data_IF_783164260244
#
_entry.id   IF_783164260244
#
_cell.length_a   1.000
_cell.length_b   1.000
_cell.length_c   1.000
_cell.angle_alpha   90.00
_cell.angle_beta   90.00
_cell.angle_gamma   90.00
#
_symmetry.space_group_name_H-M   'P 1'
#
loop_
_entity.id
_entity.type
_entity.pdbx_description
1 polymer ?
#
# COMPACT_ATOMS: atom_id res chain seq x y z
N UNK A 1 15.84 -25.83 -13.54
CA UNK A 1 15.37 -24.12 -13.37
C UNK A 1 14.06 -24.51 -13.30
N UNK A 2 13.44 -24.14 -11.87
CA UNK A 2 12.22 -24.15 -12.17
C UNK A 2 11.62 -22.83 -12.91
N UNK A 3 10.62 -23.60 -14.16
CA UNK A 3 10.02 -22.87 -14.54
C UNK A 3 9.21 -21.40 -14.14
N UNK A 4 9.40 -20.09 -14.33
CA UNK A 4 9.13 -19.15 -13.75
C UNK A 4 7.78 -18.25 -14.73
N UNK A 5 6.79 -19.56 -15.64
CA UNK A 5 6.27 -19.19 -16.40
C UNK A 5 4.90 -19.64 -16.00
N UNK A 6 5.00 -18.79 -14.91
CA UNK A 6 3.04 -18.34 -13.81
C UNK A 6 3.67 -16.70 -14.65
N UNK A 7 2.59 -17.17 -15.84
CA UNK A 7 2.13 -15.66 -16.31
C UNK A 7 1.31 -15.08 -15.21
N UNK A 8 1.09 -13.87 -14.86
CA UNK A 8 0.08 -13.47 -13.58
C UNK A 8 -0.89 -12.52 -14.64
N UNK A 9 -1.39 -13.06 -14.63
CA UNK A 9 -2.96 -12.74 -14.88
C UNK A 9 -3.24 -11.45 -14.60
N UNK A 10 -3.42 -10.15 -15.70
CA UNK A 10 -3.95 -9.14 -15.51
C UNK A 10 -4.85 -9.00 -14.11
N UNK A 11 -5.80 -9.80 -14.12
CA UNK A 11 -7.04 -9.53 -13.03
C UNK A 11 -6.08 -9.82 -11.96
N UNK A 12 -5.24 -10.42 -11.75
CA UNK A 12 -4.05 -10.54 -10.39
C UNK A 12 -3.36 -9.64 -10.34
N UNK A 13 -3.13 -8.77 -11.33
CA UNK A 13 -2.32 -7.69 -11.02
C UNK A 13 -3.16 -6.86 -10.75
N UNK A 14 -4.17 -6.15 -11.16
CA UNK A 14 -5.36 -5.81 -10.76
C UNK A 14 -5.61 -5.69 -9.34
N UNK A 15 -6.08 -6.88 -8.97
CA UNK A 15 -6.31 -7.39 -7.53
C UNK A 15 -4.76 -6.88 -6.74
N UNK A 16 -3.81 -6.87 -7.29
CA UNK A 16 -2.82 -6.50 -6.04
C UNK A 16 -2.54 -5.06 -6.52
N UNK A 17 -2.61 -4.53 -7.04
CA UNK A 17 -2.73 -3.28 -7.55
C UNK A 17 -3.69 -2.63 -6.24
N UNK A 18 -4.98 -2.86 -6.45
CA UNK A 18 -5.96 -2.12 -5.70
C UNK A 18 -5.13 -2.50 -3.80
N UNK A 19 -5.26 -3.86 -3.87
CA UNK A 19 -5.02 -3.99 -2.38
C UNK A 19 -3.42 -3.38 -1.71
N UNK A 20 -2.93 -2.70 -2.67
CA UNK A 20 -1.43 -2.13 -2.61
C UNK A 20 -1.90 -0.49 -2.08
N UNK A 21 -3.22 -0.01 -3.15
CA UNK A 21 -4.01 0.80 -2.65
C UNK A 21 -4.69 1.59 -1.46
N UNK A 22 -5.44 0.14 -1.05
CA UNK A 22 -5.67 0.26 0.11
C UNK A 22 -5.11 0.16 1.34
N UNK A 23 -3.91 -0.69 1.40
CA UNK A 23 -2.85 -0.35 2.44
C UNK A 23 -2.20 0.93 2.50
N UNK A 24 -2.26 1.02 1.17
CA UNK A 24 -1.07 2.80 0.94
C UNK A 24 -2.02 3.72 1.61
N UNK A 25 -3.66 4.00 1.04
CA UNK A 25 -4.38 5.11 1.84
C UNK A 25 -4.78 4.41 3.97
N UNK A 26 -4.79 3.41 4.01
CA UNK A 26 -5.12 3.11 5.28
C UNK A 26 -4.05 3.49 6.13
N UNK A 27 -2.76 3.42 5.68
CA UNK A 27 -1.27 3.85 6.58
C UNK A 27 -1.07 5.69 5.93
N UNK A 28 -1.41 5.99 5.12
CA UNK A 28 -1.70 7.59 5.03
C UNK A 28 -2.57 8.02 6.04
N UNK A 29 -3.99 7.53 5.83
CA UNK A 29 -4.42 8.29 7.10
C UNK A 29 -4.17 8.06 8.50
N UNK A 30 -3.82 6.98 8.99
CA UNK A 30 -2.74 6.80 10.29
C UNK A 30 -2.06 8.05 10.20
N UNK A 31 -0.80 8.19 9.28
CA UNK A 31 0.15 8.89 9.33
C UNK A 31 -0.19 10.64 9.41
N UNK A 32 -1.37 10.85 8.89
CA UNK A 32 -2.15 11.84 8.78
C UNK A 32 -2.79 12.63 9.97
N UNK A 33 -2.97 11.25 10.96
CA UNK A 33 -3.68 11.43 12.24
C UNK A 33 -2.22 11.19 13.41
N UNK A 34 -1.45 10.49 13.14
CA UNK A 34 -0.35 10.83 14.09
C UNK A 34 0.35 12.41 14.10
N UNK A 35 0.65 12.64 12.77
CA UNK A 35 1.26 13.75 12.93
C UNK A 35 0.41 15.34 12.72
N UNK A 36 -1.02 15.22 13.32
CA UNK A 36 -2.30 16.07 13.67
C UNK A 36 -2.29 16.82 12.21
N UNK A 37 -2.40 16.44 11.17
CA UNK A 37 -2.41 17.37 9.84
C UNK A 37 -3.57 16.55 9.13
N UNK A 38 -3.56 17.12 7.87
CA UNK A 38 -4.21 16.53 6.97
C UNK A 38 -3.06 16.60 5.82
N UNK A 39 -3.14 15.63 4.97
CA UNK A 39 -2.66 15.20 3.73
C UNK A 39 -3.48 14.88 2.61
N UNK A 40 -2.68 16.53 1.58
CA UNK A 40 -3.05 16.36 0.16
C UNK A 40 -3.05 16.21 -0.90
N UNK A 41 -3.56 15.23 -1.34
CA UNK A 41 -2.76 14.30 -2.99
C UNK A 41 -3.36 15.39 -3.77
N UNK A 42 -3.09 15.43 -4.95
CA UNK A 42 -3.29 15.87 -6.46
C UNK A 42 -4.22 15.07 -6.58
N UNK A 43 -5.57 15.08 -7.80
CA UNK A 43 -6.66 15.11 -7.82
C UNK A 43 -6.65 13.23 -8.67
N UNK A 44 -5.45 13.46 -9.16
CA UNK A 44 -5.10 12.00 -10.02
C UNK A 44 -5.01 11.39 -9.28
N UNK A 45 -4.10 10.93 -8.11
CA UNK A 45 -3.71 10.56 -7.16
C UNK A 45 -5.04 10.14 -6.39
N UNK A 46 -6.06 10.83 -6.11
CA UNK A 46 -7.24 10.60 -5.37
C UNK A 46 -8.25 9.25 -5.68
N UNK A 47 -8.12 8.65 -4.78
CA UNK A 47 -9.11 7.18 -5.04
C UNK A 47 -10.74 7.64 -5.80
N UNK A 48 -11.09 7.13 -6.79
CA UNK A 48 -12.39 7.41 -7.34
C UNK A 48 -13.29 6.63 -6.74
N UNK A 49 -13.22 5.39 -6.40
CA UNK A 49 -13.83 4.31 -5.23
C UNK A 49 -13.09 3.95 -3.84
N UNK A 50 -14.24 4.42 -2.99
CA UNK A 50 -13.93 4.12 -1.77
C UNK A 50 -13.02 2.83 -1.37
N UNK A 51 -11.42 3.50 -0.65
CA UNK A 51 -10.57 2.01 -0.56
C UNK A 51 -11.09 1.21 0.71
N UNK A 52 -11.67 -0.05 0.90
CA UNK A 52 -11.96 -0.58 2.38
C UNK A 52 -10.69 -0.40 3.21
N UNK A 53 -11.10 -0.64 4.05
CA UNK A 53 -9.88 -0.84 4.90
C UNK A 53 -8.84 -2.09 5.06
N UNK A 54 -7.91 -2.39 5.18
CA UNK A 54 -7.12 -3.26 4.45
C UNK A 54 -7.64 -4.65 5.73
N UNK A 55 -8.25 -4.66 6.78
CA UNK A 55 -8.91 -5.75 7.63
C UNK A 55 -10.39 -6.55 6.68
N UNK A 56 -10.93 -5.88 6.10
CA UNK A 56 -11.67 -6.57 4.96
C UNK A 56 -11.01 -7.18 3.64
N UNK A 57 -9.59 -6.91 3.43
CA UNK A 57 -9.38 -7.99 2.42
C UNK A 57 -8.71 -9.25 2.97
N UNK A 58 -8.17 -9.96 2.14
CA UNK A 58 -7.35 -11.61 2.11
C UNK A 58 -6.33 -10.95 3.09
N UNK A 59 -6.05 -11.74 3.51
CA UNK A 59 -4.74 -11.83 4.22
C UNK A 59 -3.16 -11.71 3.73
N UNK A 60 -3.64 -12.74 3.12
CA UNK A 60 -1.84 -13.26 1.47
C UNK A 60 -2.23 -12.38 0.46
N UNK A 61 -3.25 -11.63 0.21
CA UNK A 61 -3.05 -10.92 -0.68
C UNK A 61 -2.77 -9.17 0.33
N UNK A 62 -2.94 -9.15 1.46
CA UNK A 62 -1.96 -7.65 2.11
C UNK A 62 -1.35 -7.97 2.08
N UNK A 63 -0.50 -9.23 3.00
CA UNK A 63 0.66 -9.38 2.89
C UNK A 63 1.79 -9.03 1.83
N UNK A 64 1.38 -9.77 0.20
CA UNK A 64 1.76 -9.13 -0.78
C UNK A 64 1.54 -8.02 -1.39
N UNK A 65 0.54 -7.47 -1.06
CA UNK A 65 0.76 -5.90 -1.33
C UNK A 65 1.61 -5.08 -0.28
N UNK A 66 1.77 -5.88 0.67
CA UNK A 66 2.63 -4.63 1.74
C UNK A 66 3.64 -4.78 1.22
N UNK A 67 4.20 -5.88 0.93
CA UNK A 67 5.61 -6.80 0.02
C UNK A 67 5.63 -5.62 -1.34
N UNK A 68 4.97 -5.80 -2.03
CA UNK A 68 5.24 -5.43 -3.03
C UNK A 68 5.12 -3.68 -2.57
N UNK A 69 4.53 -2.38 -1.77
CA UNK A 69 4.99 -1.59 -0.95
C UNK A 69 6.27 -0.99 -0.81
N UNK A 70 7.14 -2.68 0.03
CA UNK A 70 7.96 -2.07 0.71
C UNK A 70 9.40 -2.34 -0.43
N UNK A 71 9.17 -3.61 -1.38
CA UNK A 71 9.82 -3.49 -2.66
C UNK A 71 10.13 -1.95 -3.44
N UNK A 72 8.61 -1.24 -3.59
CA UNK A 72 8.91 -0.03 -4.14
C UNK A 72 9.41 1.28 -3.24
N UNK A 73 9.57 1.07 -2.10
CA UNK A 73 10.77 1.99 -1.55
C UNK A 73 8.97 2.99 -0.98
N UNK A 74 8.03 2.42 -0.77
CA UNK A 74 6.57 3.35 -0.32
C UNK A 74 6.61 3.00 0.95
N UNK A 75 6.93 2.28 1.66
CA UNK A 75 6.63 1.43 3.19
C UNK A 75 7.96 1.50 3.66
N UNK A 76 8.13 1.15 5.15
CA UNK A 76 9.30 0.57 5.42
C UNK A 76 8.46 -0.50 6.71
N UNK A 77 9.51 -0.78 7.24
CA UNK A 77 8.79 -1.69 8.44
C UNK A 77 10.01 -1.23 9.54
N UNK A 78 9.60 -1.36 10.83
CA UNK A 78 10.26 -0.48 12.17
C UNK A 78 10.19 -1.69 12.71
N UNK A 79 11.64 -1.86 14.06
CA UNK A 79 12.04 -2.21 14.28
C UNK A 79 11.15 -3.18 15.67
N UNK A 80 9.95 -2.12 15.65
CA UNK A 80 8.32 -3.45 16.24
C UNK A 80 7.93 -4.24 15.36
N UNK A 81 8.61 -4.14 14.36
CA UNK A 81 7.40 -4.89 13.07
C UNK A 81 6.46 -4.48 12.24
N UNK A 82 6.64 -2.86 12.52
CA UNK A 82 5.06 -1.54 12.31
C UNK A 82 5.30 -1.00 10.98
N UNK A 83 4.69 -1.24 9.89
CA UNK A 83 4.79 -0.40 8.54
C UNK A 83 4.53 0.65 8.72
N UNK A 84 5.15 1.19 7.79
CA UNK A 84 5.28 3.10 8.23
C UNK A 84 5.07 3.20 6.57
N UNK A 85 4.99 4.75 6.54
CA UNK A 85 5.10 5.31 5.31
C UNK A 85 6.20 5.98 5.04
N UNK A 86 7.19 5.86 4.21
CA UNK A 86 8.20 6.61 3.86
C UNK A 86 7.73 8.08 3.32
N UNK A 87 7.54 9.37 4.26
CA UNK A 87 7.57 10.63 3.86
C UNK A 87 8.85 11.36 3.63
N UNK A 88 9.14 11.93 2.11
CA UNK A 88 10.02 12.29 1.74
C UNK A 88 10.02 13.99 2.19
N UNK A 89 10.68 14.13 3.16
CA UNK A 89 10.66 15.82 3.13
C UNK A 89 11.52 16.53 2.61
N UNK A 90 10.93 17.46 2.29
CA UNK A 90 12.50 18.65 1.47
C UNK A 90 12.71 19.15 2.35
N UNK A 91 14.20 19.48 2.87
CA UNK A 91 14.97 19.81 3.53
C UNK A 91 15.73 21.22 2.47
#
# INVERSE_FOLDING_TARGET
MPDFDGEISQADADRLCFAASCVFFALLRRKATMLGTQIVLPKLLCPTTCHPPPEMLDDDLVKEATAMLLRLGVVEINDDGIVDLILVSHE
#
